data_IF_491100493271
#
_entry.id   IF_491100493271
#
_cell.length_a   1.000
_cell.length_b   1.000
_cell.length_c   1.000
_cell.angle_alpha   90.00
_cell.angle_beta   90.00
_cell.angle_gamma   90.00
#
_symmetry.space_group_name_H-M   'P 1'
#
loop_
_entity.id
_entity.type
_entity.pdbx_description
1 polymer ?
#
# COMPACT_ATOMS: atom_id res chain seq x y z
N UNK A 1 19.13 32.50 35.35
CA UNK A 1 20.00 31.36 35.55
C UNK A 1 20.39 29.79 34.28
N UNK A 2 21.75 30.77 33.74
CA UNK A 2 21.45 29.07 32.64
C UNK A 2 22.13 28.08 32.76
N UNK A 3 21.29 27.12 32.75
CA UNK A 3 22.04 25.92 33.03
C UNK A 3 22.82 25.04 31.64
N UNK A 4 23.97 25.31 31.93
CA UNK A 4 24.75 24.43 30.61
C UNK A 4 24.24 22.68 30.90
N UNK A 5 23.43 22.49 30.31
CA UNK A 5 23.26 21.01 30.05
C UNK A 5 24.42 20.00 29.41
N UNK A 6 25.09 19.01 29.14
CA UNK A 6 25.96 18.27 28.97
C UNK A 6 25.72 17.35 28.21
N UNK A 7 26.33 16.67 26.65
CA UNK A 7 25.57 15.79 26.08
C UNK A 7 24.98 14.97 26.26
N UNK A 8 25.69 14.33 27.67
CA UNK A 8 25.12 13.29 28.42
C UNK A 8 23.78 13.26 29.43
N UNK A 9 23.30 14.50 29.72
CA UNK A 9 22.45 15.18 30.58
C UNK A 9 21.33 15.37 29.30
N UNK A 10 21.14 15.44 28.12
CA UNK A 10 20.58 16.08 26.96
C UNK A 10 20.08 14.32 26.74
N UNK A 11 21.25 13.46 26.48
CA UNK A 11 20.81 11.82 26.27
C UNK A 11 19.64 11.22 27.54
N UNK A 12 20.12 12.03 28.61
CA UNK A 12 18.92 11.17 29.57
C UNK A 12 17.72 11.42 29.84
N UNK A 13 17.86 12.89 29.40
CA UNK A 13 16.01 13.51 29.52
C UNK A 13 15.21 12.79 28.49
N UNK A 14 16.29 12.08 26.82
CA UNK A 14 15.61 11.56 26.28
C UNK A 14 15.11 10.55 26.44
N UNK A 15 15.49 9.65 27.65
CA UNK A 15 15.11 8.86 28.04
C UNK A 15 13.72 8.63 28.84
N UNK A 16 13.70 9.69 29.67
CA UNK A 16 11.94 9.81 30.35
C UNK A 16 10.74 10.44 29.90
N UNK A 17 9.51 9.40 30.08
CA UNK A 17 8.52 10.27 29.72
C UNK A 17 8.13 10.97 30.36
N UNK A 18 7.82 12.30 29.67
CA UNK A 18 7.34 13.45 30.45
C UNK A 18 6.15 13.98 30.06
N UNK A 19 5.15 14.49 31.09
CA UNK A 19 3.50 14.48 30.46
C UNK A 19 3.04 15.77 29.85
N UNK A 20 4.13 16.83 29.87
CA UNK A 20 3.84 18.09 28.97
C UNK A 20 5.19 18.42 27.66
N UNK A 21 4.33 18.80 26.74
CA UNK A 21 5.22 18.74 25.44
C UNK A 21 5.81 20.30 25.58
N UNK A 22 5.07 20.88 26.00
CA UNK A 22 5.40 22.60 25.80
C UNK A 22 6.35 23.25 26.84
N UNK A 23 7.11 22.18 27.67
CA UNK A 23 8.42 22.63 28.43
C UNK A 23 9.19 21.85 28.09
N UNK A 24 9.40 21.19 27.00
CA UNK A 24 10.32 20.71 26.58
C UNK A 24 10.68 21.71 24.91
N UNK A 25 10.03 22.35 24.77
CA UNK A 25 10.13 23.20 23.47
C UNK A 25 10.85 24.45 24.00
N UNK A 26 9.85 25.08 25.18
CA UNK A 26 10.37 25.79 25.92
C UNK A 26 11.74 25.81 26.58
N UNK A 27 12.39 24.59 26.42
CA UNK A 27 13.74 24.52 27.29
C UNK A 27 14.82 23.93 26.05
N UNK A 28 13.87 23.70 24.87
CA UNK A 28 15.26 23.67 23.78
C UNK A 28 15.70 25.25 23.07
N UNK A 29 14.70 25.78 23.07
CA UNK A 29 14.93 27.43 22.99
C UNK A 29 15.78 28.00 23.70
N UNK A 30 16.36 27.40 24.58
CA UNK A 30 17.03 28.11 25.83
C UNK A 30 18.40 27.34 25.28
N UNK A 31 18.96 27.21 24.15
CA UNK A 31 20.38 26.16 24.17
C UNK A 31 20.85 27.06 22.94
N UNK A 32 22.53 27.23 23.42
CA UNK A 32 23.04 27.76 22.44
C UNK A 32 23.23 27.37 21.20
N UNK A 33 23.60 28.47 20.60
CA UNK A 33 23.27 28.67 18.79
C UNK A 33 24.96 27.53 18.05
N UNK A 34 25.35 26.43 18.86
CA UNK A 34 26.55 25.83 18.03
C UNK A 34 26.01 23.78 18.38
N UNK A 35 24.57 23.68 18.49
CA UNK A 35 24.70 22.50 19.34
C UNK A 35 23.81 21.88 18.50
N UNK A 36 23.86 20.65 17.73
CA UNK A 36 22.85 19.95 16.95
C UNK A 36 22.08 18.75 18.17
N UNK A 37 21.09 19.16 18.41
CA UNK A 37 19.88 18.00 19.50
C UNK A 37 19.27 17.11 18.43
N UNK A 38 19.34 15.46 18.54
CA UNK A 38 18.59 15.23 18.40
C UNK A 38 18.07 14.61 19.75
N UNK A 39 16.57 14.92 19.84
CA UNK A 39 15.50 14.63 20.83
C UNK A 39 14.51 13.89 20.42
N UNK A 40 14.43 13.04 20.84
CA UNK A 40 13.44 11.71 20.80
C UNK A 40 12.75 11.23 22.23
N UNK A 41 11.64 11.99 22.09
CA UNK A 41 11.21 11.31 23.06
C UNK A 41 9.96 10.06 22.57
N UNK A 42 9.88 9.40 23.75
CA UNK A 42 9.24 8.03 24.04
C UNK A 42 7.60 7.98 24.93
N UNK A 43 6.83 7.91 24.05
CA UNK A 43 5.05 8.48 24.76
C UNK A 43 5.04 6.89 24.97
N UNK A 44 4.59 6.48 26.28
CA UNK A 44 3.59 5.22 26.36
C UNK A 44 2.65 4.86 24.98
N UNK A 45 2.80 5.17 23.93
CA UNK A 45 2.01 5.19 22.70
C UNK A 45 1.84 5.78 21.71
N UNK A 46 3.04 5.94 21.57
CA UNK A 46 3.27 7.15 20.45
C UNK A 46 4.97 7.26 20.44
N UNK A 47 5.72 7.68 19.08
CA UNK A 47 7.27 7.52 18.96
C UNK A 47 6.70 9.20 18.46
N UNK A 48 7.18 9.71 18.38
CA UNK A 48 7.74 11.43 17.77
C UNK A 48 9.30 11.63 18.49
N UNK A 49 9.82 11.78 17.04
CA UNK A 49 11.20 12.44 16.20
C UNK A 49 11.37 13.96 16.11
N UNK A 50 11.81 14.04 16.93
CA UNK A 50 12.27 15.71 16.71
C UNK A 50 13.40 15.94 16.47
N UNK A 51 13.92 16.32 15.04
CA UNK A 51 15.17 16.59 14.68
C UNK A 51 14.88 18.17 14.57
N UNK A 52 16.52 18.72 15.28
CA UNK A 52 16.58 20.16 14.98
C UNK A 52 17.63 20.70 14.43
N UNK A 53 17.90 21.10 12.96
CA UNK A 53 19.01 21.18 12.19
C UNK A 53 19.17 22.54 12.38
N UNK A 54 20.01 23.26 12.79
CA UNK A 54 20.36 24.43 12.89
C UNK A 54 21.34 24.92 11.36
N UNK A 55 20.99 25.37 10.61
CA UNK A 55 21.94 26.02 9.61
C UNK A 55 21.72 27.46 9.97
N UNK A 56 23.20 27.72 9.87
CA UNK A 56 23.27 29.38 10.25
C UNK A 56 22.89 30.20 11.04
N UNK A 57 23.74 31.10 11.29
CA UNK A 57 23.29 32.05 12.89
C UNK A 57 22.08 32.82 12.71
N UNK A 58 20.76 32.27 12.13
CA UNK A 58 19.90 33.07 11.82
C UNK A 58 18.61 32.03 11.45
N UNK A 59 18.27 30.62 11.16
CA UNK A 59 17.13 29.79 11.17
C UNK A 59 17.27 28.87 11.53
N UNK A 60 16.64 28.06 12.83
CA UNK A 60 16.24 26.74 13.15
C UNK A 60 14.74 25.81 12.27
N UNK A 61 15.16 25.19 12.17
CA UNK A 61 13.92 24.23 11.38
C UNK A 61 13.85 23.41 12.66
N UNK A 62 12.74 23.31 13.12
CA UNK A 62 12.20 21.93 13.98
C UNK A 62 11.35 20.85 13.24
N UNK A 63 11.93 19.71 12.99
CA UNK A 63 10.73 19.02 12.28
C UNK A 63 10.37 17.99 13.28
N UNK A 64 8.99 17.83 13.48
CA UNK A 64 8.24 17.06 14.18
C UNK A 64 7.49 16.25 13.50
N UNK A 65 8.08 14.80 13.14
CA UNK A 65 7.10 13.41 13.15
C UNK A 65 6.22 13.34 13.86
N UNK A 66 4.97 13.49 13.73
CA UNK A 66 3.99 13.33 15.19
C UNK A 66 3.53 11.91 14.66
N UNK A 67 4.00 11.04 14.85
CA UNK A 67 2.87 9.62 14.26
C UNK A 67 2.22 9.06 15.63
N UNK A 68 0.82 9.20 14.71
CA UNK A 68 -0.46 8.85 15.96
C UNK A 68 -0.80 8.12 14.56
N UNK A 69 -1.05 6.80 15.57
CA UNK A 69 -1.73 5.32 14.95
C UNK A 69 -2.95 5.61 14.09
N UNK A 70 -3.57 6.84 13.75
CA UNK A 70 -4.50 6.92 12.79
C UNK A 70 -4.26 8.15 12.15
N UNK A 71 -2.86 9.01 12.04
CA UNK A 71 -2.54 10.44 10.92
C UNK A 71 -1.30 10.80 11.29
N UNK A 72 -0.77 10.27 9.76
CA UNK A 72 0.79 11.13 10.01
C UNK A 72 0.52 12.03 9.86
N UNK A 73 0.84 13.17 10.53
CA UNK A 73 1.08 14.59 10.57
C UNK A 73 2.50 14.68 10.78
N UNK A 74 2.81 15.72 9.69
CA UNK A 74 4.75 15.96 9.77
C UNK A 74 3.98 17.57 9.78
N UNK A 75 4.29 18.04 10.94
CA UNK A 75 4.80 19.70 11.35
C UNK A 75 5.98 20.42 11.30
N UNK A 76 6.08 21.10 10.08
CA UNK A 76 7.25 21.82 9.88
C UNK A 76 7.34 23.18 10.39
N UNK A 77 7.93 23.17 11.83
CA UNK A 77 7.95 24.83 12.33
C UNK A 77 9.31 25.18 11.88
N UNK A 78 8.68 26.33 11.46
CA UNK A 78 9.99 27.38 10.89
C UNK A 78 9.69 28.60 11.89
N UNK A 79 11.30 28.60 12.76
CA UNK A 79 11.39 29.92 13.53
C UNK A 79 12.34 31.19 12.87
N UNK A 80 11.53 31.79 12.39
CA UNK A 80 12.68 33.14 11.78
C UNK A 80 13.22 34.07 13.36
N UNK A 81 14.34 33.88 13.69
CA UNK A 81 14.49 34.84 14.74
C UNK A 81 14.71 36.30 14.01
N UNK A 82 14.89 37.54 14.32
CA UNK A 82 15.00 38.94 13.70
C UNK A 82 15.71 39.90 14.73
N UNK A 83 16.92 39.74 14.74
CA UNK A 83 17.89 40.09 15.53
C UNK A 83 17.61 41.49 16.24
N UNK A 84 17.43 42.70 15.32
CA UNK A 84 16.90 43.91 15.37
C UNK A 84 15.53 44.47 16.26
N UNK A 85 14.47 43.24 16.03
CA UNK A 85 13.26 43.20 16.96
C UNK A 85 13.01 42.36 17.98
N UNK A 86 14.61 41.66 18.60
CA UNK A 86 14.48 40.74 19.47
C UNK A 86 13.00 39.68 19.35
N UNK A 87 12.49 39.63 18.34
CA UNK A 87 11.18 38.84 17.71
C UNK A 87 11.75 37.78 17.43
N UNK A 88 10.65 36.33 18.52
CA UNK A 88 10.93 35.07 17.34
C UNK A 88 9.31 34.88 16.80
N UNK A 89 9.47 34.88 15.45
CA UNK A 89 8.46 34.39 14.49
C UNK A 89 8.27 33.11 14.55
N UNK A 90 7.61 32.31 14.63
CA UNK A 90 6.66 31.37 14.82
C UNK A 90 5.82 31.25 13.42
N UNK A 91 6.54 30.42 12.55
CA UNK A 91 5.63 30.47 11.03
C UNK A 91 5.46 28.70 11.14
N UNK A 92 3.92 28.33 11.11
CA UNK A 92 3.43 26.88 10.41
C UNK A 92 3.45 27.21 9.26
N UNK A 93 4.02 26.23 8.93
CA UNK A 93 4.32 25.62 7.45
C UNK A 93 3.65 24.40 7.74
N UNK A 94 2.45 24.50 7.08
CA UNK A 94 1.40 23.53 6.69
C UNK A 94 2.51 23.34 5.43
N UNK A 95 2.92 22.38 5.21
CA UNK A 95 3.32 21.70 4.14
C UNK A 95 1.81 21.02 3.30
N UNK A 96 1.37 21.66 2.40
CA UNK A 96 -0.05 21.13 1.79
C UNK A 96 0.43 19.57 1.86
N UNK A 97 -0.76 19.27 2.78
CA UNK A 97 -0.82 17.73 3.05
C UNK A 97 -1.23 16.95 1.92
N UNK A 98 -0.43 16.38 1.09
CA UNK A 98 -1.01 15.31 0.79
C UNK A 98 -1.15 14.23 1.01
N UNK A 99 -2.36 14.10 1.86
CA UNK A 99 -2.67 12.98 2.87
C UNK A 99 -3.37 11.88 1.82
N UNK A 100 -2.82 10.86 1.56
CA UNK A 100 -3.28 9.90 1.22
C UNK A 100 -4.31 9.38 1.50
N UNK A 101 -6.12 9.43 0.89
CA UNK A 101 -7.02 9.44 1.50
C UNK A 101 -6.76 8.10 2.63
N UNK A 102 -8.34 7.82 3.25
CA UNK A 102 -7.87 6.61 4.50
C UNK A 102 -8.30 5.54 3.58
N UNK A 103 -7.47 4.36 3.51
CA UNK A 103 -7.59 3.45 2.29
C UNK A 103 -8.95 2.55 3.09
N UNK A 104 -9.66 1.95 2.79
CA UNK A 104 -11.03 1.49 3.15
C UNK A 104 -10.77 -0.32 2.37
N UNK A 105 -10.01 -0.72 1.94
CA UNK A 105 -9.87 -2.20 1.14
C UNK A 105 -8.48 -2.30 0.95
N UNK A 106 -8.35 -3.83 1.17
CA UNK A 106 -6.95 -4.48 0.60
C UNK A 106 -7.31 -5.88 0.36
N UNK A 107 -7.67 -5.86 -0.66
CA UNK A 107 -7.81 -7.38 -1.67
C UNK A 107 -7.05 -8.43 -2.59
N UNK A 108 -5.31 -7.65 -2.01
CA UNK A 108 -4.90 -8.71 -1.92
C UNK A 108 -4.05 -9.25 -1.32
N UNK A 109 -4.29 -10.67 -0.40
CA UNK A 109 -3.66 -10.90 0.87
C UNK A 109 -3.47 -12.75 1.06
N UNK A 110 -2.67 -12.90 1.16
CA UNK A 110 -2.83 -14.40 1.20
C UNK A 110 -2.59 -15.29 2.76
N UNK A 111 -2.66 -16.29 2.86
CA UNK A 111 -3.18 -17.21 4.53
C UNK A 111 -1.89 -18.40 4.32
N UNK A 112 -1.53 -19.35 5.51
CA UNK A 112 -1.37 -20.31 4.87
C UNK A 112 -1.56 -21.38 4.15
N UNK A 113 -2.72 -20.95 3.35
CA UNK A 113 -3.40 -21.81 2.44
C UNK A 113 -2.55 -21.87 1.02
N UNK A 114 -1.72 -20.59 1.03
CA UNK A 114 -0.68 -20.47 -0.37
C UNK A 114 0.52 -20.66 0.21
N UNK A 115 0.91 -21.62 1.24
CA UNK A 115 1.98 -22.59 1.06
C UNK A 115 3.28 -21.94 1.58
N UNK A 116 3.15 -20.64 1.10
CA UNK A 116 4.65 -19.52 2.09
C UNK A 116 4.40 -18.26 2.90
N UNK A 117 2.47 -18.22 2.90
CA UNK A 117 2.09 -16.83 3.70
C UNK A 117 1.87 -17.50 5.45
N UNK A 118 1.96 -17.00 6.53
CA UNK A 118 1.84 -17.14 7.58
C UNK A 118 0.96 -16.87 8.66
N UNK A 119 -0.26 -16.40 8.25
CA UNK A 119 -1.20 -15.98 8.73
C UNK A 119 -2.79 -17.27 8.50
N UNK A 120 -3.48 -16.87 9.57
CA UNK A 120 -4.74 -17.47 9.59
C UNK A 120 -5.72 -16.70 8.93
N UNK A 121 -6.83 -17.10 8.03
CA UNK A 121 -7.89 -16.01 7.62
C UNK A 121 -8.54 -15.37 9.26
N UNK A 122 -8.04 -15.75 10.16
CA UNK A 122 -8.60 -15.07 11.42
C UNK A 122 -7.54 -14.21 11.64
N UNK A 123 -6.57 -14.36 11.85
CA UNK A 123 -5.67 -13.20 12.29
C UNK A 123 -5.52 -12.52 11.38
N UNK A 124 -5.66 -12.50 9.97
CA UNK A 124 -5.73 -11.40 8.81
C UNK A 124 -6.61 -10.71 9.11
N UNK A 125 -7.95 -10.84 9.00
CA UNK A 125 -9.34 -10.20 9.15
C UNK A 125 -9.59 -9.60 10.38
N UNK A 126 -8.82 -10.34 11.50
CA UNK A 126 -8.88 -9.64 13.05
C UNK A 126 -8.03 -8.02 12.84
N UNK A 127 -6.19 -8.47 12.23
CA UNK A 127 -5.71 -7.30 11.93
C UNK A 127 -6.45 -6.06 11.16
N UNK A 128 -7.15 -6.30 9.43
CA UNK A 128 -7.92 -6.10 8.91
C UNK A 128 -8.58 -4.72 9.82
N UNK A 129 -9.68 -5.35 10.47
CA UNK A 129 -10.36 -4.65 11.59
C UNK A 129 -9.15 -3.54 12.73
N UNK A 130 -8.11 -4.21 12.98
CA UNK A 130 -7.38 -3.10 13.83
C UNK A 130 -6.73 -2.04 13.03
N UNK A 131 -6.75 -2.43 11.78
CA UNK A 131 -6.34 -1.09 10.52
C UNK A 131 -7.59 -0.39 10.43
N UNK A 132 -8.78 -0.41 10.33
CA UNK A 132 -10.45 0.29 10.17
C UNK A 132 -10.03 -0.28 8.70
N UNK A 133 -9.87 -1.33 7.85
CA UNK A 133 -10.28 -1.68 6.49
C UNK A 133 -11.86 -1.78 6.71
N UNK A 134 -12.43 -1.90 5.65
CA UNK A 134 -14.18 -2.31 5.59
C UNK A 134 -14.22 -3.10 4.45
N UNK A 135 -12.82 -3.76 3.89
CA UNK A 135 -13.04 -4.56 2.67
C UNK A 135 -11.83 -5.76 3.21
N UNK A 136 -11.63 -6.30 3.48
CA UNK A 136 -10.57 -7.76 3.08
C UNK A 136 -10.62 -8.96 1.99
N UNK A 137 -9.96 -8.92 0.83
CA UNK A 137 -9.62 -9.89 0.32
C UNK A 137 -8.67 -10.69 0.55
N UNK A 138 -8.80 -12.02 0.71
CA UNK A 138 -7.91 -13.73 0.78
C UNK A 138 -7.71 -14.01 -0.31
N UNK A 139 -6.94 -13.87 -1.29
CA UNK A 139 -6.85 -14.28 -2.19
C UNK A 139 -5.65 -15.22 -2.35
N UNK A 140 -5.47 -16.71 -1.94
CA UNK A 140 -4.48 -17.42 -2.29
C UNK A 140 -4.20 -17.98 -3.20
N UNK A 141 -3.08 -17.97 -3.57
CA UNK A 141 -2.42 -18.66 -5.10
C UNK A 141 -3.06 -20.02 -5.77
N UNK A 142 -3.21 -19.68 -6.89
CA UNK A 142 -3.86 -20.89 -7.75
C UNK A 142 -3.03 -21.91 -7.50
N UNK A 143 -3.41 -23.32 -7.56
CA UNK A 143 -2.89 -24.45 -7.62
C UNK A 143 -0.98 -24.73 -8.25
N UNK A 144 -0.47 -23.99 -9.37
CA UNK A 144 0.46 -23.95 -9.70
C UNK A 144 1.54 -23.72 -9.41
N UNK A 145 1.22 -22.97 -8.02
CA UNK A 145 2.74 -22.02 -7.42
C UNK A 145 2.48 -23.54 -6.32
N UNK A 146 4.20 -23.85 -6.17
CA UNK A 146 4.66 -25.14 -5.46
C UNK A 146 4.22 -24.49 -3.46
N UNK A 147 3.48 -25.92 -3.00
CA UNK A 147 3.03 -25.66 -2.44
C UNK A 147 1.32 -24.89 -1.57
N UNK A 148 1.28 -23.95 -2.99
CA UNK A 148 -0.44 -23.82 -2.72
C UNK A 148 -1.39 -24.64 -2.53
N UNK A 149 -2.52 -24.25 -2.13
CA UNK A 149 -3.61 -25.46 -1.40
C UNK A 149 -3.98 -25.89 -2.93
N UNK A 150 -4.82 -27.41 -2.72
CA UNK A 150 -5.39 -28.17 -3.55
C UNK A 150 -6.83 -27.55 -3.96
N UNK A 151 -7.22 -27.53 -5.37
CA UNK A 151 -8.36 -26.95 -5.88
C UNK A 151 -9.64 -27.09 -5.13
N UNK A 152 -9.60 -27.84 -4.30
CA UNK A 152 -11.21 -28.12 -3.62
C UNK A 152 -11.21 -27.35 -2.94
N UNK A 153 -10.08 -26.44 -1.87
CA UNK A 153 -10.37 -25.82 -1.32
C UNK A 153 -11.09 -24.45 -1.64
N UNK A 154 -10.69 -24.17 -2.60
CA UNK A 154 -11.46 -22.59 -3.14
C UNK A 154 -12.72 -23.19 -3.19
N UNK A 155 -13.35 -24.63 -3.35
CA UNK A 155 -14.63 -25.30 -3.36
C UNK A 155 -15.70 -25.27 -2.11
N UNK A 156 -14.79 -25.01 -1.39
CA UNK A 156 -15.00 -25.17 0.07
C UNK A 156 -14.87 -23.64 1.16
N UNK A 157 -14.66 -22.78 0.08
CA UNK A 157 -14.81 -21.41 1.02
C UNK A 157 -15.74 -20.93 1.35
N UNK A 158 -16.89 -21.31 0.84
CA UNK A 158 -18.59 -20.82 1.42
C UNK A 158 -18.82 -21.40 3.00
N UNK A 159 -18.33 -22.02 4.02
CA UNK A 159 -18.28 -22.28 4.81
C UNK A 159 -18.11 -21.08 5.86
N UNK A 160 -16.93 -20.44 5.53
CA UNK A 160 -16.84 -19.34 6.16
C UNK A 160 -17.26 -18.16 6.17
N UNK A 161 -17.53 -17.22 7.41
CA UNK A 161 -18.63 -16.00 7.46
C UNK A 161 -17.85 -15.37 6.73
N UNK A 162 -18.99 -14.51 6.02
CA UNK A 162 -18.30 -13.07 5.17
C UNK A 162 -17.95 -11.51 6.01
N UNK A 163 -19.16 -11.82 6.91
CA UNK A 163 -18.57 -10.90 7.91
C UNK A 163 -18.20 -11.30 9.16
N UNK A 164 -16.76 -10.58 9.48
CA UNK A 164 -16.24 -10.75 11.29
C UNK A 164 -15.14 -9.71 11.33
N UNK A 165 -15.68 -9.28 12.74
CA UNK A 165 -15.23 -8.12 13.41
C UNK A 165 -15.62 -6.43 12.70
N UNK A 166 -16.18 -6.53 12.42
CA UNK A 166 -17.11 -5.57 11.29
C UNK A 166 -16.24 -5.48 9.97
N UNK A 167 -15.83 -6.43 9.64
CA UNK A 167 -15.00 -6.37 7.95
C UNK A 167 -15.53 -7.41 7.50
N UNK A 168 -16.09 -6.88 6.01
CA UNK A 168 -16.66 -7.66 4.62
C UNK A 168 -15.03 -8.59 4.37
N UNK A 169 -15.33 -9.61 4.80
CA UNK A 169 -14.17 -11.06 3.93
C UNK A 169 -14.51 -11.47 2.60
N UNK A 170 -13.77 -11.07 1.78
CA UNK A 170 -13.92 -11.61 0.46
C UNK A 170 -12.64 -12.24 0.06
N UNK A 171 -13.57 -14.12 -0.02
CA UNK A 171 -12.57 -15.10 -0.45
C UNK A 171 -12.55 -15.44 -2.17
N UNK A 172 -11.07 -15.50 -2.35
CA UNK A 172 -10.59 -15.61 -3.98
C UNK A 172 -9.68 -16.15 -4.49
N UNK A 173 -9.22 -16.09 -5.14
CA UNK A 173 -7.89 -16.64 -5.97
C UNK A 173 -6.64 -15.52 -6.50
N UNK A 174 -5.34 -15.57 -6.32
CA UNK A 174 -4.65 -15.44 -7.16
C UNK A 174 -4.26 -16.81 -8.06
N UNK A 175 -5.03 -16.41 -9.59
CA UNK A 175 -5.13 -17.35 -10.26
C UNK A 175 -3.82 -17.04 -11.35
N UNK A 176 -3.46 -18.16 -11.36
CA UNK A 176 -1.56 -18.07 -12.20
C UNK A 176 -2.25 -18.62 -13.44
N UNK A 177 -1.63 -17.38 -14.36
CA UNK A 177 -1.80 -17.35 -16.10
C UNK A 177 -0.75 -18.47 -16.68
N UNK A 178 -0.59 -19.55 -17.27
CA UNK A 178 -0.26 -20.31 -17.38
C UNK A 178 0.74 -20.10 -18.80
N UNK A 179 -0.03 -19.65 -19.80
CA UNK A 179 0.17 -19.79 -21.16
C UNK A 179 0.06 -18.53 -21.95
N UNK A 180 0.94 -18.51 -23.31
CA UNK A 180 0.58 -17.07 -23.57
C UNK A 180 -0.70 -17.06 -24.24
N UNK A 181 -1.58 -18.27 -24.18
CA UNK A 181 -2.96 -18.14 -24.57
C UNK A 181 -4.15 -17.24 -23.60
N UNK A 182 -3.02 -17.37 -22.33
CA UNK A 182 -4.14 -17.18 -20.90
C UNK A 182 -4.99 -17.70 -20.07
N UNK A 183 -4.13 -19.28 -20.42
CA UNK A 183 -4.77 -20.55 -19.59
C UNK A 183 -4.57 -20.18 -18.17
N UNK A 184 -5.54 -20.46 -17.18
CA UNK A 184 -5.80 -20.30 -15.98
C UNK A 184 -5.22 -21.87 -15.38
N UNK A 185 -5.08 -21.51 -14.63
CA UNK A 185 -4.57 -22.93 -13.36
C UNK A 185 -5.78 -23.49 -12.49
N UNK A 186 -6.66 -22.45 -12.58
CA UNK A 186 -7.80 -22.89 -11.77
C UNK A 186 -9.05 -22.93 -12.87
N UNK A 187 -9.75 -24.07 -12.65
CA UNK A 187 -10.97 -24.04 -13.61
C UNK A 187 -12.50 -24.09 -13.37
N UNK A 188 -13.07 -23.30 -14.01
CA UNK A 188 -14.59 -22.51 -13.89
C UNK A 188 -15.40 -23.28 -13.06
N UNK A 189 -15.47 -24.53 -12.29
CA UNK A 189 -16.30 -25.33 -11.54
C UNK A 189 -15.65 -24.81 -10.08
N UNK A 190 -14.22 -24.42 -9.76
CA UNK A 190 -13.75 -23.64 -8.93
C UNK A 190 -13.83 -22.01 -8.74
N UNK A 191 -13.56 -21.60 -9.57
CA UNK A 191 -14.20 -20.26 -9.97
C UNK A 191 -15.05 -19.10 -9.69
N UNK A 192 -16.09 -20.17 -10.06
CA UNK A 192 -17.61 -19.50 -9.57
C UNK A 192 -17.91 -19.38 -8.31
N UNK A 193 -17.19 -20.08 -7.26
CA UNK A 193 -17.51 -20.16 -6.20
C UNK A 193 -16.80 -18.76 -5.35
N UNK A 194 -16.15 -18.13 -5.99
CA UNK A 194 -14.74 -17.05 -5.22
C UNK A 194 -15.80 -15.97 -5.56
N UNK A 195 -15.60 -15.14 -4.17
CA UNK A 195 -15.91 -13.59 -4.35
C UNK A 195 -15.03 -12.61 -5.22
N UNK A 196 -13.76 -13.58 -5.19
CA UNK A 196 -12.79 -12.16 -6.33
C UNK A 196 -11.88 -13.01 -6.41
N UNK A 197 -11.68 -12.31 -7.61
CA UNK A 197 -10.92 -13.57 -9.35
C UNK A 197 -9.40 -12.50 -9.38
N UNK A 198 -8.46 -12.87 -9.05
CA UNK A 198 -7.15 -12.02 -9.37
C UNK A 198 -6.46 -12.99 -10.18
N UNK A 199 -5.73 -12.57 -11.53
CA UNK A 199 -4.82 -13.16 -12.23
C UNK A 199 -3.74 -12.80 -12.61
N UNK A 200 -2.70 -12.98 -12.47
CA UNK A 200 -1.14 -12.34 -12.55
C UNK A 200 -0.03 -14.26 -13.10
N UNK A 201 0.97 -13.62 -13.19
CA UNK A 201 2.10 -14.32 -13.94
C UNK A 201 3.08 -14.49 -13.23
N UNK A 202 3.25 -15.78 -12.83
CA UNK A 202 4.19 -16.37 -11.69
C UNK A 202 5.23 -16.84 -12.19
N UNK A 203 6.58 -16.87 -12.01
CA UNK A 203 7.42 -17.49 -12.87
C UNK A 203 7.90 -19.20 -12.58
N UNK A 204 6.85 -19.59 -11.36
CA UNK A 204 6.83 -21.05 -10.57
C UNK A 204 6.17 -21.51 -12.07
N UNK A 205 5.37 -21.35 -12.78
CA UNK A 205 4.87 -21.64 -13.24
C UNK A 205 3.97 -21.29 -14.94
N UNK A 206 4.65 -19.81 -15.33
CA UNK A 206 5.00 -19.41 -16.58
C UNK A 206 6.12 -19.12 -16.73
N UNK A 207 6.54 -19.48 -17.97
CA UNK A 207 8.12 -18.89 -18.84
C UNK A 207 7.38 -17.51 -19.92
N UNK A 208 8.03 -16.53 -19.18
CA UNK A 208 8.40 -15.32 -20.20
C UNK A 208 8.41 -15.49 -21.45
N UNK A 209 7.94 -14.72 -22.44
CA UNK A 209 8.68 -14.97 -23.82
C UNK A 209 8.56 -13.56 -24.17
N UNK A 210 8.56 -12.76 -26.05
CA UNK A 210 8.43 -11.42 -26.51
C UNK A 210 7.28 -10.89 -25.75
N UNK A 211 7.54 -9.58 -25.93
CA UNK A 211 6.72 -8.47 -25.37
C UNK A 211 5.13 -8.82 -25.92
N UNK A 212 5.10 -9.42 -27.12
CA UNK A 212 3.53 -9.79 -27.72
C UNK A 212 3.24 -10.83 -27.26
N UNK A 213 4.37 -11.48 -26.58
CA UNK A 213 3.36 -13.14 -25.93
C UNK A 213 3.24 -13.17 -24.69
N UNK A 214 3.49 -12.09 -23.96
CA UNK A 214 3.79 -11.99 -22.39
C UNK A 214 2.38 -10.70 -22.61
N UNK A 215 2.43 -9.78 -23.44
CA UNK A 215 1.14 -8.98 -23.79
C UNK A 215 -0.58 -9.58 -24.08
N UNK A 216 -0.20 -10.54 -24.63
CA UNK A 216 -1.27 -11.45 -25.59
C UNK A 216 -1.89 -12.03 -24.26
N UNK A 217 -1.41 -12.57 -23.59
CA UNK A 217 -1.12 -13.24 -22.17
C UNK A 217 -2.29 -12.95 -21.09
N UNK A 218 -2.06 -12.12 -21.05
CA UNK A 218 -2.44 -10.86 -19.75
C UNK A 218 -3.61 -10.22 -20.66
N UNK A 219 -3.67 -9.76 -22.09
CA UNK A 219 -4.98 -9.87 -22.33
C UNK A 219 -5.63 -10.25 -22.65
N UNK A 220 -5.61 -11.55 -23.17
CA UNK A 220 -6.82 -12.73 -22.90
C UNK A 220 -7.24 -13.15 -21.45
N UNK A 221 -5.94 -12.91 -20.04
CA UNK A 221 -6.87 -12.77 -19.18
C UNK A 221 -7.91 -11.95 -18.96
N UNK A 222 -7.54 -11.24 -19.42
CA UNK A 222 -7.95 -9.40 -19.36
C UNK A 222 -9.54 -9.75 -19.65
N UNK A 223 -9.64 -10.30 -21.08
CA UNK A 223 -10.94 -10.81 -22.01
C UNK A 223 -11.49 -11.35 -20.78
N UNK A 224 -11.10 -12.15 -19.97
CA UNK A 224 -12.16 -13.04 -19.57
C UNK A 224 -13.12 -12.98 -18.54
N UNK A 225 -14.06 -13.18 -18.84
CA UNK A 225 -15.01 -12.86 -17.74
C UNK A 225 -15.15 -12.80 -16.29
N UNK A 226 -14.24 -14.02 -15.89
CA UNK A 226 -14.34 -14.58 -14.44
C UNK A 226 -12.97 -14.05 -13.67
N UNK A 227 -12.22 -12.72 -14.61
CA UNK A 227 -11.29 -11.87 -13.63
C UNK A 227 -11.78 -10.67 -13.58
N UNK A 228 -11.28 -10.63 -12.19
CA UNK A 228 -12.02 -8.87 -12.17
C UNK A 228 -10.53 -7.81 -11.60
N UNK A 229 -9.21 -8.48 -11.47
CA UNK A 229 -7.63 -7.86 -11.35
C UNK A 229 -6.56 -8.71 -12.03
N UNK A 230 -5.95 -7.57 -12.87
CA UNK A 230 -4.91 -8.52 -12.89
C UNK A 230 -3.81 -7.76 -11.78
N UNK A 231 -3.19 -9.15 -11.05
CA UNK A 231 -1.73 -8.58 -10.19
C UNK A 231 -0.15 -8.05 -10.79
N UNK A 232 0.03 -7.43 -9.96
CA UNK A 232 1.53 -6.93 -10.27
C UNK A 232 2.16 -7.00 -12.01
N UNK A 233 1.43 -6.46 -12.97
CA UNK A 233 1.76 -6.49 -14.53
C UNK A 233 2.91 -6.08 -14.67
N UNK A 234 3.41 -5.54 -13.38
CA UNK A 234 4.88 -4.18 -13.61
C UNK A 234 6.28 -5.24 -13.62
N UNK A 235 6.35 -6.45 -13.48
CA UNK A 235 7.64 -7.11 -13.03
C UNK A 235 8.44 -6.84 -14.61
N UNK A 236 9.51 -6.33 -14.58
CA UNK A 236 10.12 -6.12 -16.12
C UNK A 236 11.11 -7.85 -16.90
N UNK A 237 11.30 -8.49 -15.86
CA UNK A 237 11.24 -10.29 -16.43
C UNK A 237 10.51 -10.64 -17.59
N UNK A 238 8.90 -10.43 -16.77
CA UNK A 238 7.64 -10.46 -18.02
C UNK A 238 7.43 -9.12 -18.99
N UNK A 239 8.57 -8.58 -19.68
CA UNK A 239 7.95 -6.93 -20.00
C UNK A 239 6.69 -7.21 -21.03
N UNK A 240 5.82 -6.16 -21.00
CA UNK A 240 4.69 -5.87 -21.23
C UNK A 240 4.44 -4.05 -22.61
N UNK A 241 3.78 -4.58 -23.47
CA UNK A 241 2.95 -3.71 -24.02
C UNK A 241 1.71 -2.66 -23.16
N UNK A 242 1.97 -2.08 -22.41
CA UNK A 242 1.36 -1.80 -21.59
C UNK A 242 0.50 -0.79 -21.68
N UNK A 243 0.47 -0.11 -22.95
CA UNK A 243 -0.59 0.88 -23.68
C UNK A 243 -1.70 0.04 -24.10
N UNK A 244 -1.08 -1.33 -24.62
CA UNK A 244 -2.56 -1.84 -25.02
C UNK A 244 -2.48 -2.70 -23.73
N UNK A 245 -2.25 -3.26 -22.68
CA UNK A 245 -3.09 -3.66 -21.52
C UNK A 245 -4.18 -2.81 -21.15
N UNK A 246 -3.77 -1.50 -20.80
CA UNK A 246 -4.45 -0.24 -20.36
C UNK A 246 -5.98 -0.51 -20.65
N UNK A 247 -5.14 -0.40 -22.32
CA UNK A 247 -6.29 -0.49 -22.97
C UNK A 247 -7.40 -1.48 -23.43
N UNK A 248 -6.91 -2.56 -22.98
CA UNK A 248 -7.80 -4.03 -23.03
C UNK A 248 -8.40 -3.69 -21.59
N UNK A 249 -7.96 -3.35 -20.17
CA UNK A 249 -8.35 -3.15 -18.97
C UNK A 249 -9.40 -2.59 -18.97
N UNK A 250 -9.92 -1.20 -20.11
CA UNK A 250 -10.92 -0.09 -20.10
C UNK A 250 -12.15 -1.08 -20.27
N UNK A 251 -11.35 -1.42 -21.67
CA UNK A 251 -12.18 -2.42 -22.73
C UNK A 251 -13.39 -3.21 -22.31
N UNK A 252 -12.59 -4.17 -21.30
CA UNK A 252 -12.86 -5.06 -20.60
C UNK A 252 -13.33 -5.34 -19.39
N UNK A 253 -13.46 -3.82 -18.81
CA UNK A 253 -13.50 -3.66 -17.56
C UNK A 253 -12.66 -5.01 -15.97
N UNK A 254 -11.51 -4.74 -16.14
CA UNK A 254 -10.88 -5.18 -15.68
C UNK A 254 -10.03 -4.14 -14.42
N UNK A 255 -9.87 -4.36 -13.35
CA UNK A 255 -9.06 -3.41 -12.58
C UNK A 255 -7.30 -4.18 -12.74
N UNK A 256 -6.72 -2.97 -12.95
CA UNK A 256 -4.97 -3.53 -12.93
C UNK A 256 -4.56 -2.89 -11.29
N UNK A 257 -3.66 -3.42 -11.01
CA UNK A 257 -2.86 -3.65 -9.54
C UNK A 257 -1.85 -2.50 -9.65
N UNK A 258 -1.42 -2.00 -8.87
CA UNK A 258 -0.30 -1.29 -8.39
C UNK A 258 0.09 -1.98 -7.03
N UNK A 259 1.04 -3.08 -7.11
CA UNK A 259 1.47 -3.96 -6.12
C UNK A 259 2.78 -3.31 -5.32
N UNK A 260 2.36 -3.27 -3.73
CA UNK A 260 3.43 -2.82 -2.85
C UNK A 260 4.62 -3.77 -2.59
N UNK A 261 4.08 -5.01 -2.43
CA UNK A 261 5.04 -6.20 -2.34
C UNK A 261 6.13 -6.21 -3.59
N UNK A 262 6.03 -5.95 -4.40
CA UNK A 262 6.38 -6.37 -5.87
C UNK A 262 7.79 -5.59 -5.73
N UNK A 263 7.45 -4.31 -5.02
CA UNK A 263 8.20 -2.90 -5.10
C UNK A 263 9.56 -3.14 -3.66
N UNK A 264 8.91 -4.49 -3.21
CA UNK A 264 9.95 -4.65 -2.13
C UNK A 264 10.62 -5.72 -2.42
N UNK A 265 10.21 -6.15 -3.39
CA UNK A 265 11.34 -7.63 -4.06
C UNK A 265 12.49 -6.90 -5.04
N UNK A 266 13.61 -7.88 -4.08
CA UNK A 266 15.11 -7.58 -4.99
C UNK A 266 14.55 -8.40 -6.60
N UNK A 267 13.96 -9.82 -6.55
CA UNK A 267 14.05 -10.44 -7.53
C UNK A 267 13.08 -10.03 -8.84
N UNK A 268 12.87 -9.01 -8.48
CA UNK A 268 11.59 -8.04 -9.94
C UNK A 268 12.47 -6.99 -10.10
N UNK A 269 12.33 -6.78 -11.41
CA UNK A 269 12.91 -5.90 -12.57
C UNK A 269 12.05 -4.76 -12.55
N UNK A 270 12.74 -3.37 -12.54
CA UNK A 270 12.26 -2.45 -13.02
C UNK A 270 10.57 -1.97 -12.52
N UNK A 271 10.23 -2.51 -11.22
CA UNK A 271 9.08 -2.26 -11.21
C UNK A 271 8.36 -1.12 -10.48
N UNK A 272 9.33 0.14 -10.13
CA UNK A 272 8.69 1.20 -9.80
C UNK A 272 8.70 1.84 -11.19
N UNK A 273 9.44 1.95 -12.13
CA UNK A 273 9.15 2.84 -13.26
C UNK A 273 8.32 2.20 -14.31
N UNK A 274 7.94 0.84 -13.96
CA UNK A 274 6.73 0.17 -14.58
C UNK A 274 5.54 0.39 -14.30
N UNK A 275 5.26 0.81 -12.82
CA UNK A 275 3.96 0.96 -12.05
C UNK A 275 3.80 2.65 -12.81
N UNK A 276 5.17 3.47 -12.46
CA UNK A 276 4.83 4.84 -13.01
C UNK A 276 4.25 4.95 -14.02
N UNK A 277 4.77 3.78 -15.33
CA UNK A 277 4.27 3.89 -16.49
C UNK A 277 2.65 3.47 -16.67
N UNK A 278 2.15 2.77 -16.31
CA UNK A 278 1.02 2.26 -15.94
C UNK A 278 -0.08 3.44 -15.35
N UNK A 279 0.79 4.01 -14.20
CA UNK A 279 -0.21 4.96 -13.95
C UNK A 279 -0.50 6.31 -14.77
N UNK A 280 0.43 6.44 -15.35
CA UNK A 280 0.43 7.91 -16.36
C UNK A 280 -0.21 7.30 -17.47
N UNK A 281 -0.72 5.84 -18.25
CA UNK A 281 -1.37 5.42 -18.97
C UNK A 281 -2.83 5.20 -18.40
N UNK A 282 -2.70 4.88 -17.75
CA UNK A 282 -4.19 5.23 -16.54
C UNK A 282 -5.25 6.54 -16.05
N UNK A 283 -4.31 7.23 -16.15
CA UNK A 283 -4.77 8.52 -16.27
C UNK A 283 -4.66 9.42 -17.70
N UNK A 284 -4.05 8.47 -18.23
CA UNK A 284 -4.38 9.32 -20.27
C UNK A 284 -5.78 8.48 -20.62
N UNK A 285 -5.97 7.42 -19.94
CA UNK A 285 -7.44 6.36 -20.49
C UNK A 285 -8.05 6.58 -19.75
N UNK A 286 -8.54 7.06 -18.61
CA UNK A 286 -9.12 7.51 -17.23
C UNK A 286 -9.70 5.95 -16.81
N UNK A 287 -8.29 5.21 -16.28
CA UNK A 287 -8.77 4.00 -15.85
C UNK A 287 -8.14 3.68 -14.58
N UNK A 288 -9.34 3.33 -13.43
CA UNK A 288 -8.77 3.02 -11.95
C UNK A 288 -7.97 2.05 -12.41
N UNK A 289 -7.44 2.32 -10.65
CA UNK A 289 -6.30 1.16 -10.59
C UNK A 289 -6.79 0.62 -8.93
N UNK A 290 -6.19 -0.84 -8.77
CA UNK A 290 -6.24 -0.89 -7.16
C UNK A 290 -5.17 -1.31 -7.18
N UNK A 291 -4.61 -0.50 -5.34
CA UNK A 291 -3.37 -0.62 -4.79
C UNK A 291 -3.79 -2.27 -4.30
N UNK A 292 -2.32 -3.06 -4.18
CA UNK A 292 -2.73 -4.56 -3.21
C UNK A 292 -1.29 -4.27 -2.69
N UNK A 293 -1.60 -4.89 -1.34
CA UNK A 293 -0.31 -5.23 -0.74
C UNK A 293 0.35 -6.52 -0.99
N UNK A 294 0.11 -7.65 -1.08
CA UNK A 294 0.39 -8.69 -1.50
C UNK A 294 0.95 -9.32 -0.05
N UNK A 295 0.07 -9.20 0.94
CA UNK A 295 0.33 -9.16 2.47
C UNK A 295 0.42 -10.78 2.71
N UNK A 296 1.52 -11.21 3.09
CA UNK A 296 1.87 -12.93 3.19
C UNK A 296 2.39 -12.87 4.99
N UNK A 297 1.69 -12.24 5.48
CA UNK A 297 2.14 -11.57 7.03
C UNK A 297 1.02 -10.64 7.46
N UNK A 298 0.15 -10.95 8.60
CA UNK A 298 -0.63 -9.64 9.11
C UNK A 298 -0.29 -8.10 9.21
N UNK A 299 1.23 -8.19 9.92
CA UNK A 299 1.32 -6.98 9.69
C UNK A 299 1.92 -5.72 8.02
N UNK A 300 1.73 -6.75 6.83
CA UNK A 300 1.76 -5.95 6.14
C UNK A 300 0.64 -5.64 5.11
N UNK A 301 -0.63 -6.03 5.76
CA UNK A 301 -2.14 -6.04 5.54
C UNK A 301 -2.40 -4.33 4.95
N UNK A 302 -2.80 -3.80 4.29
CA UNK A 302 -2.68 -2.56 3.83
C UNK A 302 -1.28 -1.50 3.76
N UNK A 303 -0.21 -2.32 3.88
CA UNK A 303 0.98 -1.43 4.01
C UNK A 303 1.05 -0.78 2.53
N UNK A 304 1.11 0.25 2.08
CA UNK A 304 1.16 0.62 0.74
C UNK A 304 2.56 1.69 1.14
N UNK A 305 3.83 1.81 1.61
CA UNK A 305 4.74 2.51 2.00
C UNK A 305 5.39 2.75 1.04
N UNK A 306 5.72 1.68 -0.19
CA UNK A 306 6.24 1.29 -1.16
C UNK A 306 5.68 2.17 -2.51
N UNK A 307 4.25 2.07 -2.30
CA UNK A 307 3.78 2.75 -3.57
C UNK A 307 3.48 4.39 -3.53
N UNK A 308 3.23 4.79 -2.10
CA UNK A 308 2.81 5.98 -1.76
C UNK A 308 4.06 7.11 -2.31
N UNK A 309 5.32 6.68 -2.15
CA UNK A 309 6.00 7.69 -2.76
C UNK A 309 5.54 8.33 -4.74
N UNK A 310 5.38 6.80 -5.23
CA UNK A 310 5.54 6.73 -7.09
C UNK A 310 4.16 7.40 -7.23
N UNK A 311 3.26 7.49 -6.10
CA UNK A 311 1.58 7.91 -6.50
C UNK A 311 1.99 9.49 -6.40
N UNK A 312 2.20 9.96 -5.59
CA UNK A 312 2.66 11.16 -5.25
C UNK A 312 4.04 12.00 -6.48
N UNK A 313 4.96 11.08 -6.67
CA UNK A 313 6.23 11.58 -7.64
C UNK A 313 4.89 12.26 -9.30
N UNK A 314 4.15 10.96 -9.15
CA UNK A 314 3.26 11.02 -10.73
C UNK A 314 2.15 11.33 -10.39
N UNK A 315 1.79 12.63 -9.39
CA UNK A 315 0.70 13.20 -9.22
C UNK A 315 -0.68 12.37 -9.62
N UNK A 316 -0.73 11.48 -9.35
CA UNK A 316 -1.45 10.01 -9.61
C UNK A 316 -3.29 9.98 -8.71
N UNK A 317 -4.04 10.69 -9.75
CA UNK A 317 -5.32 10.87 -9.09
C UNK A 317 -5.97 10.30 -8.08
N UNK A 318 -6.09 10.83 -6.88
CA UNK A 318 -7.26 9.86 -6.07
C UNK A 318 -8.51 8.93 -6.28
N UNK A 319 -9.27 9.91 -7.59
CA UNK A 319 -10.31 9.26 -7.69
C UNK A 319 -10.54 8.34 -9.10
N UNK A 320 -8.47 8.06 -9.41
CA UNK A 320 -8.15 6.63 -10.27
C UNK A 320 -7.86 5.36 -9.00
N UNK A 321 -7.45 5.33 -7.68
CA UNK A 321 -7.29 4.62 -6.76
C UNK A 321 -8.73 4.24 -6.05
N UNK A 322 -9.07 3.25 -6.38
CA UNK A 322 -10.06 2.28 -5.84
C UNK A 322 -10.45 1.95 -4.43
N UNK A 323 -9.19 1.80 -4.15
CA UNK A 323 -9.15 1.99 -2.45
C UNK A 323 -9.64 2.65 -1.66
N UNK A 324 -9.65 3.93 -2.15
CA UNK A 324 -10.63 4.47 -1.03
C UNK A 324 -12.06 5.02 -0.74
N UNK A 325 -12.82 3.94 -1.79
CA UNK A 325 -14.46 3.88 -1.69
C UNK A 325 -14.40 2.54 -1.97
N UNK A 326 -15.11 1.90 -0.80
CA UNK A 326 -15.61 0.74 -0.76
C UNK A 326 -16.97 0.31 -1.52
N UNK A 327 -17.70 1.62 -1.99
CA UNK A 327 -19.16 1.35 -2.79
C UNK A 327 -18.38 1.56 -3.83
N UNK A 328 -17.56 2.20 -4.46
CA UNK A 328 -17.05 1.94 -5.82
C UNK A 328 -16.68 0.97 -6.07
N UNK A 329 -15.87 0.44 -5.33
CA UNK A 329 -15.03 -0.74 -5.80
C UNK A 329 -16.18 -2.31 -5.67
N UNK A 330 -16.90 -2.29 -4.91
CA UNK A 330 -18.37 -2.98 -4.64
C UNK A 330 -19.34 -3.24 -5.75
N UNK A 331 -19.70 -2.14 -6.67
CA UNK A 331 -20.21 -1.55 -7.75
C UNK A 331 -19.57 -2.24 -9.10
N UNK A 332 -17.72 -1.82 -9.26
CA UNK A 332 -17.25 -2.45 -9.94
C UNK A 332 -17.03 -4.11 -10.36
N UNK A 333 -17.04 -4.63 -9.08
CA UNK A 333 -17.03 -6.20 -9.20
C UNK A 333 -18.25 -6.85 -9.53
N UNK A 334 -19.35 -6.13 -8.41
CA UNK A 334 -21.14 -6.58 -8.96
C UNK A 334 -21.00 -6.70 -10.69
N UNK A 335 -20.25 -5.28 -11.13
CA UNK A 335 -20.67 -5.23 -13.01
C UNK A 335 -20.29 -6.47 -13.19
N UNK A 336 -18.88 -6.82 -12.79
CA UNK A 336 -18.46 -7.73 -13.71
C UNK A 336 -19.26 -9.31 -13.57
N UNK A 337 -19.87 -9.48 -12.39
CA UNK A 337 -20.78 -10.42 -11.88
C UNK A 337 -21.71 -10.61 -12.86
N UNK A 338 -22.38 -9.18 -12.74
CA UNK A 338 -23.76 -8.93 -14.12
C UNK A 338 -23.01 -9.65 -15.31
N UNK A 339 -21.89 -9.35 -15.59
CA UNK A 339 -21.49 -9.31 -17.31
C UNK A 339 -21.45 -10.89 -17.21
N UNK A 340 -21.10 -11.63 -16.59
CA UNK A 340 -20.79 -13.08 -16.21
C UNK A 340 -21.95 -13.79 -16.58
N UNK A 341 -23.06 -13.60 -16.00
CA UNK A 341 -23.94 -13.95 -16.11
C UNK A 341 -25.14 -13.77 -17.52
N UNK A 342 -24.41 -13.21 -18.14
CA UNK A 342 -25.05 -12.72 -19.73
C UNK A 342 -24.13 -14.00 -21.04
N UNK A 343 -23.42 -13.97 -20.63
CA UNK A 343 -22.21 -15.22 -21.23
C UNK A 343 -22.05 -16.34 -20.70
#
# INVERSE_FOLDING_TARGET
MAIKLNERTLALLAARSVPNQLTYLEMAIKLNERTLALLVARSSSKYSVYILTLKTAFSARICTEYLNRRRQMLFLLSFTFIPNKNKLIMQYILSGDYYMKEIKLDVHTHTLASGHAYGTINEMIKEASNRNLDILGITEHGPGIPGACNPFYFFNIKVVPRMQYGVKLMLGAEINILDYKGTLDLKPEHIKHLDLRIAGIHFQCYKPGSIDENTTAIINAIKNPDIDIISHPDDGHCPLDYEAVVKAAKEYHTLLELNNNALRSSSRLNVAQNQETLMKLSMKYDVPMICGSDAHYMNDIANYTCIEPIIKKVNFPDKLIINYDTKKFEDYINENTKNRLYH
#
